data_IF_638688852337
#
_entry.id   IF_638688852337
#
_cell.length_a   1.000
_cell.length_b   1.000
_cell.length_c   1.000
_cell.angle_alpha   90.00
_cell.angle_beta   90.00
_cell.angle_gamma   90.00
#
_symmetry.space_group_name_H-M   'P 1'
#
loop_
_entity.id
_entity.type
_entity.pdbx_description
1 polymer ?
2 non-polymer ?
3 water ?
#
# COMPACT_ATOMS: atom_id res chain seq x y z
N UNK A 5 -21.53 7.55 10.37
CA UNK A 5 -20.80 6.40 9.91
C UNK A 5 -21.47 5.10 10.31
N UNK A 6 -22.50 4.72 9.57
CA UNK A 6 -23.22 3.48 9.86
C UNK A 6 -22.45 2.28 9.30
N UNK A 7 -22.28 1.26 10.14
CA UNK A 7 -21.59 0.05 9.72
C UNK A 7 -22.54 -0.81 8.90
N UNK A 8 -23.20 -0.23 7.90
CA UNK A 8 -24.14 -0.97 7.07
C UNK A 8 -24.41 -0.27 5.74
N UNK A 9 -24.38 1.06 5.73
CA UNK A 9 -24.43 1.78 4.46
C UNK A 9 -23.17 1.47 3.65
N UNK A 10 -22.01 1.45 4.32
CA UNK A 10 -20.77 0.99 3.68
C UNK A 10 -20.94 -0.43 3.15
N UNK A 11 -21.74 -1.24 3.84
CA UNK A 11 -21.99 -2.61 3.37
C UNK A 11 -22.71 -2.60 2.03
N UNK A 12 -23.76 -1.77 1.90
CA UNK A 12 -24.42 -1.61 0.60
C UNK A 12 -23.48 -1.09 -0.49
N UNK A 13 -22.39 -0.43 -0.12
CA UNK A 13 -21.40 -0.01 -1.10
C UNK A 13 -20.61 -1.20 -1.64
N UNK A 14 -20.15 -2.07 -0.75
CA UNK A 14 -19.47 -3.29 -1.15
C UNK A 14 -20.46 -4.29 -1.72
N UNK A 15 -21.67 -4.37 -1.14
CA UNK A 15 -22.71 -5.25 -1.67
C UNK A 15 -22.98 -4.91 -3.13
N UNK A 16 -23.23 -3.63 -3.40
CA UNK A 16 -23.48 -3.15 -4.76
C UNK A 16 -22.33 -3.50 -5.70
N UNK A 17 -21.12 -3.01 -5.41
CA UNK A 17 -20.01 -3.19 -6.35
C UNK A 17 -19.70 -4.64 -6.64
N UNK A 18 -20.41 -5.56 -6.00
CA UNK A 18 -20.18 -6.98 -6.22
C UNK A 18 -18.75 -7.34 -5.88
N UNK A 19 -18.44 -7.49 -4.59
CA UNK A 19 -17.10 -7.93 -4.20
C UNK A 19 -17.16 -8.38 -2.75
N UNK A 20 -16.07 -8.98 -2.30
CA UNK A 20 -15.84 -9.31 -0.90
C UNK A 20 -14.66 -8.49 -0.40
N UNK A 21 -14.93 -7.55 0.51
CA UNK A 21 -13.88 -6.66 0.99
C UNK A 21 -14.13 -6.12 2.39
N UNK A 22 -13.08 -5.55 2.97
CA UNK A 22 -13.13 -4.85 4.25
C UNK A 22 -12.45 -3.49 4.09
N UNK A 23 -12.92 -2.51 4.85
CA UNK A 23 -12.26 -1.23 5.03
C UNK A 23 -11.89 -1.10 6.50
N UNK A 24 -10.60 -1.04 6.80
CA UNK A 24 -10.11 -0.92 8.16
C UNK A 24 -9.76 0.54 8.42
N UNK A 25 -10.35 1.13 9.44
CA UNK A 25 -10.07 2.51 9.82
C UNK A 25 -9.39 2.50 11.18
N UNK A 26 -8.30 3.25 11.29
CA UNK A 26 -7.61 3.41 12.57
C UNK A 26 -7.50 4.90 12.87
N UNK A 27 -8.28 5.36 13.86
CA UNK A 27 -8.24 6.74 14.36
C UNK A 27 -7.56 6.69 15.73
N UNK A 28 -6.39 7.31 15.84
CA UNK A 28 -5.63 7.40 17.09
C UNK A 28 -5.60 6.08 17.84
N UNK A 29 -5.14 5.04 17.14
CA UNK A 29 -4.92 3.69 17.67
C UNK A 29 -6.21 2.94 17.99
N UNK A 30 -7.35 3.41 17.49
CA UNK A 30 -8.62 2.69 17.60
C UNK A 30 -9.05 2.17 16.22
N UNK A 31 -9.30 0.87 16.14
CA UNK A 31 -9.52 0.17 14.87
C UNK A 31 -10.99 -0.19 14.72
N UNK A 32 -11.59 0.25 13.60
CA UNK A 32 -12.97 -0.08 13.24
C UNK A 32 -12.97 -0.81 11.89
N UNK A 33 -14.00 -1.63 11.67
CA UNK A 33 -14.12 -2.48 10.49
C UNK A 33 -15.39 -2.15 9.72
N UNK A 34 -15.28 -1.97 8.41
CA UNK A 34 -16.45 -1.76 7.56
C UNK A 34 -16.27 -2.58 6.28
N UNK A 35 -17.40 -2.83 5.58
CA UNK A 35 -17.44 -3.59 4.36
C UNK A 35 -18.55 -4.62 4.40
N UNK A 36 -18.47 -5.63 3.50
CA UNK A 36 -19.35 -6.79 3.57
C UNK A 36 -18.64 -8.10 3.93
N UNK A 37 -17.34 -8.07 4.20
CA UNK A 37 -16.59 -9.27 4.56
C UNK A 37 -15.57 -8.86 5.63
N UNK A 38 -16.09 -8.63 6.85
CA UNK A 38 -15.22 -8.17 7.93
C UNK A 38 -14.19 -9.22 8.34
N UNK A 39 -14.47 -10.50 8.10
CA UNK A 39 -13.48 -11.56 8.33
C UNK A 39 -12.18 -11.36 7.56
N UNK A 40 -12.17 -10.59 6.47
CA UNK A 40 -10.89 -10.44 5.78
C UNK A 40 -9.87 -9.63 6.58
N UNK A 41 -10.31 -8.90 7.61
CA UNK A 41 -9.42 -7.99 8.32
C UNK A 41 -8.27 -8.70 9.05
N UNK A 42 -8.46 -9.96 9.44
CA UNK A 42 -7.42 -10.72 10.13
C UNK A 42 -6.95 -11.93 9.31
N UNK A 43 -7.14 -11.92 7.99
CA UNK A 43 -6.62 -12.98 7.14
C UNK A 43 -5.48 -12.44 6.31
N UNK A 44 -4.47 -13.27 6.08
CA UNK A 44 -3.28 -12.84 5.40
C UNK A 44 -3.48 -12.87 3.88
N UNK A 45 -3.02 -11.82 3.20
CA UNK A 45 -2.98 -11.74 1.74
C UNK A 45 -1.62 -11.20 1.32
N UNK A 46 -1.22 -11.54 0.08
CA UNK A 46 0.03 -10.97 -0.44
C UNK A 46 -0.10 -9.44 -0.45
N UNK A 47 0.94 -8.71 -0.07
CA UNK A 47 0.82 -7.25 -0.06
C UNK A 47 0.82 -6.62 -1.45
N UNK A 48 1.16 -7.38 -2.49
CA UNK A 48 1.36 -6.83 -3.84
C UNK A 48 2.12 -5.51 -3.80
N UNK A 49 1.65 -4.48 -4.52
CA UNK A 49 2.39 -3.22 -4.63
C UNK A 49 2.38 -2.37 -3.37
N UNK A 50 1.56 -2.70 -2.37
CA UNK A 50 1.67 -1.93 -1.12
C UNK A 50 3.01 -2.16 -0.45
N UNK A 51 3.74 -3.20 -0.85
CA UNK A 51 5.03 -3.44 -0.23
C UNK A 51 6.08 -2.41 -0.69
N UNK A 52 5.83 -1.71 -1.80
CA UNK A 52 6.80 -0.74 -2.31
C UNK A 52 7.13 0.31 -1.24
N UNK A 53 6.13 0.59 -0.40
CA UNK A 53 6.31 1.49 0.74
C UNK A 53 7.44 1.00 1.62
N UNK A 54 7.40 -0.26 2.05
CA UNK A 54 8.49 -0.75 2.90
C UNK A 54 9.78 -0.90 2.10
N UNK A 55 9.66 -1.28 0.82
CA UNK A 55 10.82 -1.49 -0.02
C UNK A 55 11.61 -0.19 -0.14
N UNK A 56 10.90 0.91 -0.41
CA UNK A 56 11.52 2.23 -0.50
C UNK A 56 12.17 2.63 0.82
N UNK A 57 11.46 2.43 1.93
CA UNK A 57 12.04 2.74 3.24
C UNK A 57 13.35 2.01 3.46
N UNK A 58 13.36 0.70 3.21
CA UNK A 58 14.58 -0.09 3.38
C UNK A 58 15.68 0.40 2.43
N UNK A 59 15.30 0.75 1.21
CA UNK A 59 16.30 1.11 0.22
C UNK A 59 16.93 2.45 0.51
N UNK A 60 16.09 3.46 0.76
CA UNK A 60 16.59 4.76 1.16
C UNK A 60 17.42 4.67 2.44
N UNK A 61 16.82 4.11 3.50
CA UNK A 61 17.50 4.08 4.79
C UNK A 61 18.88 3.44 4.69
N UNK A 62 19.01 2.41 3.86
CA UNK A 62 20.27 1.70 3.73
C UNK A 62 21.11 2.18 2.57
N UNK A 63 20.76 3.32 1.97
CA UNK A 63 21.62 3.99 0.98
C UNK A 63 21.89 3.12 -0.23
N UNK A 64 20.90 2.28 -0.60
CA UNK A 64 20.92 1.54 -1.85
C UNK A 64 20.40 2.38 -3.01
N UNK A 65 19.77 3.50 -2.72
CA UNK A 65 19.26 4.43 -3.72
C UNK A 65 19.03 5.75 -3.00
N UNK A 66 18.46 6.72 -3.71
CA UNK A 66 18.09 8.00 -3.13
C UNK A 66 16.99 8.58 -4.00
N UNK A 67 16.36 9.65 -3.51
CA UNK A 67 15.14 10.11 -4.17
C UNK A 67 15.38 10.85 -5.47
N UNK A 68 16.64 11.08 -5.85
CA UNK A 68 16.93 11.72 -7.12
C UNK A 68 17.44 10.75 -8.17
N UNK A 69 17.81 9.52 -7.79
CA UNK A 69 18.34 8.59 -8.77
C UNK A 69 17.32 8.31 -9.85
N UNK A 70 17.77 8.36 -11.10
CA UNK A 70 16.95 8.05 -12.25
C UNK A 70 17.19 6.60 -12.63
N UNK A 71 16.15 5.79 -12.52
CA UNK A 71 16.23 4.39 -12.92
C UNK A 71 16.05 4.29 -14.43
N UNK A 72 17.03 3.71 -15.11
CA UNK A 72 17.09 3.73 -16.56
C UNK A 72 16.27 2.58 -17.14
N UNK A 73 15.42 2.88 -18.12
CA UNK A 73 14.67 1.84 -18.83
C UNK A 73 15.55 1.31 -19.97
N UNK A 74 15.95 0.04 -19.87
CA UNK A 74 16.90 -0.54 -20.81
C UNK A 74 16.22 -1.20 -22.01
N UNK A 75 14.91 -1.04 -22.18
CA UNK A 75 14.24 -1.32 -23.43
C UNK A 75 13.42 -2.59 -23.46
N UNK A 76 13.43 -3.41 -22.41
CA UNK A 76 12.54 -4.57 -22.41
C UNK A 76 11.10 -4.09 -22.34
N UNK A 77 10.22 -4.82 -23.00
CA UNK A 77 8.80 -4.54 -22.86
C UNK A 77 8.39 -4.84 -21.43
N UNK A 78 7.55 -3.97 -20.86
CA UNK A 78 6.99 -4.15 -19.54
C UNK A 78 5.46 -4.20 -19.63
N UNK A 79 4.83 -4.54 -18.51
CA UNK A 79 3.41 -4.87 -18.51
C UNK A 79 2.54 -3.68 -18.94
N UNK A 80 2.96 -2.46 -18.62
CA UNK A 80 2.21 -1.28 -19.02
C UNK A 80 3.17 -0.30 -19.68
N UNK A 81 2.71 0.36 -20.75
CA UNK A 81 3.64 1.17 -21.52
C UNK A 81 4.04 2.44 -20.78
N UNK A 82 3.28 2.85 -19.76
CA UNK A 82 3.71 3.97 -18.94
C UNK A 82 4.89 3.64 -18.05
N UNK A 83 5.23 2.36 -17.90
CA UNK A 83 6.44 1.94 -17.18
C UNK A 83 7.70 1.99 -18.04
N UNK A 84 7.55 2.23 -19.34
CA UNK A 84 8.65 2.11 -20.29
C UNK A 84 9.30 3.47 -20.51
N UNK A 85 9.94 3.93 -19.44
CA UNK A 85 10.59 5.24 -19.40
C UNK A 85 11.57 5.22 -18.24
N UNK A 86 12.51 6.17 -18.27
CA UNK A 86 13.32 6.43 -17.08
C UNK A 86 12.46 7.08 -16.01
N UNK A 87 12.68 6.70 -14.75
CA UNK A 87 12.00 7.33 -13.64
C UNK A 87 12.79 7.18 -12.35
N UNK A 88 12.42 8.03 -11.39
CA UNK A 88 12.90 7.98 -10.02
C UNK A 88 12.11 6.94 -9.23
N UNK A 89 12.54 6.72 -7.98
CA UNK A 89 11.77 5.92 -7.05
C UNK A 89 10.38 6.49 -6.84
N UNK A 90 10.27 7.83 -6.74
CA UNK A 90 8.98 8.45 -6.49
C UNK A 90 8.02 8.31 -7.64
N UNK A 91 8.49 8.50 -8.87
CA UNK A 91 7.62 8.29 -10.04
C UNK A 91 7.23 6.82 -10.16
N UNK A 92 8.21 5.93 -9.98
CA UNK A 92 7.91 4.50 -9.97
C UNK A 92 6.87 4.19 -8.90
N UNK A 93 6.97 4.89 -7.76
CA UNK A 93 6.01 4.71 -6.68
C UNK A 93 4.59 5.02 -7.15
N UNK A 94 4.39 6.12 -7.87
CA UNK A 94 3.04 6.50 -8.24
C UNK A 94 2.46 5.66 -9.37
N UNK A 95 3.32 5.07 -10.22
CA UNK A 95 2.93 4.18 -11.28
C UNK A 95 2.91 2.73 -10.86
N UNK A 96 3.26 2.43 -9.61
CA UNK A 96 3.45 1.06 -9.12
C UNK A 96 4.33 0.26 -10.07
N UNK A 97 5.42 0.88 -10.50
CA UNK A 97 6.23 0.31 -11.57
C UNK A 97 7.18 -0.73 -10.97
N UNK A 98 6.71 -1.97 -10.90
CA UNK A 98 7.39 -3.02 -10.15
C UNK A 98 8.81 -3.29 -10.67
N UNK A 99 9.15 -3.14 -11.97
CA UNK A 99 10.56 -3.42 -12.33
C UNK A 99 11.55 -2.50 -11.64
N UNK A 100 11.17 -1.25 -11.34
CA UNK A 100 12.07 -0.39 -10.59
C UNK A 100 12.26 -0.93 -9.18
N UNK A 101 11.16 -1.36 -8.56
CA UNK A 101 11.27 -1.83 -7.19
C UNK A 101 11.93 -3.20 -7.10
N UNK A 102 11.80 -4.04 -8.12
CA UNK A 102 12.55 -5.29 -8.12
C UNK A 102 14.04 -5.04 -8.29
N UNK A 103 14.43 -4.07 -9.14
CA UNK A 103 15.86 -3.80 -9.20
C UNK A 103 16.35 -3.24 -7.84
N UNK A 104 15.56 -2.40 -7.18
CA UNK A 104 15.93 -1.99 -5.81
C UNK A 104 16.10 -3.18 -4.88
N UNK A 105 15.16 -4.13 -4.92
CA UNK A 105 15.20 -5.29 -4.03
C UNK A 105 16.45 -6.13 -4.26
N UNK A 106 16.91 -6.26 -5.51
CA UNK A 106 18.14 -6.99 -5.78
C UNK A 106 19.35 -6.29 -5.21
N UNK A 107 19.36 -4.95 -5.23
CA UNK A 107 20.43 -4.20 -4.57
C UNK A 107 20.45 -4.48 -3.06
N UNK A 108 19.29 -4.33 -2.40
CA UNK A 108 19.18 -4.60 -0.96
C UNK A 108 19.68 -6.00 -0.64
N UNK A 109 19.18 -7.00 -1.37
CA UNK A 109 19.61 -8.37 -1.21
C UNK A 109 18.81 -9.12 -0.16
N UNK A 110 18.91 -10.45 -0.22
CA UNK A 110 18.04 -11.27 0.62
C UNK A 110 18.30 -11.02 2.12
N UNK A 111 19.57 -11.07 2.52
CA UNK A 111 19.89 -10.96 3.94
C UNK A 111 19.38 -9.65 4.52
N UNK A 112 19.78 -8.53 3.91
CA UNK A 112 19.33 -7.23 4.39
C UNK A 112 17.80 -7.12 4.37
N UNK A 113 17.16 -7.61 3.30
CA UNK A 113 15.70 -7.54 3.22
C UNK A 113 15.04 -8.35 4.32
N UNK A 114 15.48 -9.59 4.53
CA UNK A 114 14.85 -10.44 5.52
C UNK A 114 15.08 -9.88 6.91
N UNK A 115 16.26 -9.29 7.15
CA UNK A 115 16.56 -8.71 8.45
C UNK A 115 15.70 -7.47 8.70
N UNK A 116 15.48 -6.65 7.68
CA UNK A 116 14.65 -5.47 7.86
C UNK A 116 13.17 -5.83 7.94
N UNK A 117 12.71 -6.76 7.10
CA UNK A 117 11.31 -7.17 7.13
C UNK A 117 10.97 -7.75 8.50
N UNK A 118 11.90 -8.51 9.07
CA UNK A 118 11.67 -9.12 10.38
C UNK A 118 11.77 -8.08 11.48
N UNK A 119 12.68 -7.10 11.35
CA UNK A 119 12.82 -6.06 12.37
C UNK A 119 11.58 -5.18 12.45
N UNK A 120 10.95 -4.91 11.30
CA UNK A 120 9.72 -4.13 11.26
C UNK A 120 8.53 -5.00 11.69
N UNK A 121 8.63 -6.31 11.52
CA UNK A 121 7.52 -7.20 11.83
C UNK A 121 6.35 -7.03 10.88
N UNK A 122 6.62 -7.03 9.58
CA UNK A 122 5.61 -6.74 8.57
C UNK A 122 4.91 -8.04 8.16
N UNK A 123 3.63 -8.14 8.49
CA UNK A 123 2.87 -9.33 8.13
C UNK A 123 3.44 -10.56 8.79
N UNK A 124 3.50 -11.66 8.05
CA UNK A 124 4.16 -12.84 8.62
C UNK A 124 5.68 -12.72 8.57
N UNK A 125 6.21 -11.65 7.97
CA UNK A 125 7.64 -11.32 8.01
C UNK A 125 8.51 -12.41 7.39
N UNK A 126 7.98 -13.10 6.38
CA UNK A 126 8.69 -14.17 5.70
C UNK A 126 8.87 -13.77 4.26
N UNK A 127 10.11 -13.83 3.75
CA UNK A 127 10.36 -13.47 2.35
C UNK A 127 10.90 -14.62 1.52
N UNK A 128 11.22 -15.76 2.12
CA UNK A 128 11.65 -16.89 1.31
C UNK A 128 12.99 -16.59 0.65
N UNK A 129 13.13 -17.06 -0.59
CA UNK A 129 14.45 -17.17 -1.19
C UNK A 129 14.71 -16.26 -2.37
N UNK A 130 13.67 -15.68 -2.97
CA UNK A 130 13.81 -14.90 -4.17
C UNK A 130 13.50 -13.47 -3.82
N UNK A 131 14.53 -12.62 -3.81
CA UNK A 131 14.40 -11.27 -3.25
C UNK A 131 13.45 -10.43 -4.08
N UNK A 132 13.24 -10.80 -5.34
CA UNK A 132 12.64 -9.84 -6.26
C UNK A 132 11.18 -10.13 -6.56
N UNK A 133 10.55 -11.00 -5.79
CA UNK A 133 9.13 -11.26 -6.04
C UNK A 133 8.37 -11.75 -4.81
N UNK A 134 9.01 -11.85 -3.63
CA UNK A 134 8.34 -12.45 -2.46
C UNK A 134 7.09 -11.69 -2.05
N UNK A 135 6.91 -10.46 -2.51
CA UNK A 135 5.75 -9.67 -2.10
C UNK A 135 4.59 -9.78 -3.06
N UNK A 136 4.78 -10.48 -4.20
CA UNK A 136 3.76 -10.60 -5.23
C UNK A 136 3.11 -11.97 -5.32
N UNK A 137 3.80 -13.05 -4.95
CA UNK A 137 3.24 -14.41 -5.05
C UNK A 137 3.59 -15.24 -3.82
N UNK A 138 3.98 -14.58 -2.73
CA UNK A 138 4.38 -15.30 -1.53
C UNK A 138 5.89 -15.43 -1.46
N UNK A 139 6.40 -15.83 -0.27
CA UNK A 139 5.59 -16.25 0.89
C UNK A 139 5.13 -15.09 1.79
N UNK A 140 5.58 -13.86 1.54
CA UNK A 140 5.21 -12.75 2.42
C UNK A 140 3.71 -12.47 2.35
N UNK A 141 3.08 -12.39 3.51
CA UNK A 141 1.65 -12.07 3.56
C UNK A 141 1.35 -11.22 4.79
N UNK A 142 0.30 -10.40 4.68
CA UNK A 142 -0.04 -9.41 5.70
C UNK A 142 -1.56 -9.25 5.77
N UNK A 143 -2.08 -9.07 6.99
CA UNK A 143 -3.50 -8.81 7.15
C UNK A 143 -3.80 -7.34 6.91
N UNK A 144 -5.06 -6.99 6.64
CA UNK A 144 -5.38 -5.57 6.44
C UNK A 144 -5.28 -4.74 7.71
N UNK A 145 -5.51 -5.31 8.90
CA UNK A 145 -5.28 -4.53 10.12
C UNK A 145 -3.79 -4.25 10.29
N UNK A 146 -2.94 -5.20 9.92
CA UNK A 146 -1.50 -4.98 10.02
C UNK A 146 -1.05 -3.90 9.04
N UNK A 147 -1.68 -3.83 7.87
CA UNK A 147 -1.34 -2.77 6.91
C UNK A 147 -1.75 -1.41 7.44
N UNK A 148 -2.93 -1.31 8.07
CA UNK A 148 -3.34 0.00 8.58
C UNK A 148 -2.44 0.44 9.71
N UNK A 149 -1.98 -0.50 10.56
CA UNK A 149 -1.08 -0.12 11.63
C UNK A 149 0.28 0.26 11.09
N UNK A 150 0.78 -0.47 10.07
CA UNK A 150 2.00 -0.07 9.40
C UNK A 150 1.87 1.32 8.80
N UNK A 151 0.85 1.54 7.98
CA UNK A 151 0.74 2.82 7.31
C UNK A 151 0.43 3.93 8.32
N UNK A 152 -0.28 3.61 9.41
CA UNK A 152 -0.49 4.60 10.47
C UNK A 152 0.84 5.06 11.05
N UNK A 153 1.68 4.11 11.46
CA UNK A 153 2.99 4.45 11.96
C UNK A 153 3.76 5.33 10.98
N UNK A 154 3.71 4.99 9.68
CA UNK A 154 4.43 5.80 8.70
C UNK A 154 3.89 7.22 8.65
N UNK A 155 2.57 7.39 8.75
CA UNK A 155 1.98 8.74 8.72
C UNK A 155 2.44 9.58 9.91
N UNK A 156 2.60 8.94 11.07
CA UNK A 156 3.02 9.59 12.30
C UNK A 156 4.53 9.63 12.44
N UNK A 157 5.25 9.10 11.43
CA UNK A 157 6.70 8.97 11.46
C UNK A 157 7.15 8.13 12.65
N UNK A 158 6.47 7.00 12.85
CA UNK A 158 6.72 6.15 14.00
C UNK A 158 7.39 4.82 13.67
N UNK A 159 7.64 4.53 12.40
CA UNK A 159 8.28 3.28 12.01
C UNK A 159 9.75 3.34 12.40
N UNK A 160 10.41 2.18 12.56
CA UNK A 160 11.80 2.11 12.99
C UNK A 160 12.84 2.48 11.91
N UNK A 161 12.57 3.59 11.20
CA UNK A 161 13.50 4.19 10.26
C UNK A 161 13.71 5.66 10.65
N UNK A 162 14.77 6.26 10.11
CA UNK A 162 15.00 7.67 10.38
C UNK A 162 13.82 8.50 9.88
N UNK A 163 13.62 9.64 10.53
CA UNK A 163 12.50 10.50 10.17
C UNK A 163 12.60 10.97 8.72
N UNK A 164 13.80 11.33 8.27
CA UNK A 164 13.90 11.91 6.94
C UNK A 164 13.58 10.89 5.86
N UNK A 165 13.93 9.62 6.09
CA UNK A 165 13.55 8.59 5.12
C UNK A 165 12.04 8.40 5.11
N UNK A 166 11.41 8.37 6.30
CA UNK A 166 9.95 8.22 6.35
C UNK A 166 9.27 9.39 5.65
N UNK A 167 9.71 10.62 5.95
CA UNK A 167 9.13 11.79 5.30
C UNK A 167 9.32 11.74 3.80
N UNK A 168 10.48 11.25 3.34
CA UNK A 168 10.72 11.10 1.91
C UNK A 168 9.68 10.18 1.28
N UNK A 169 9.38 9.07 1.94
CA UNK A 169 8.45 8.10 1.39
C UNK A 169 7.02 8.61 1.45
N UNK A 170 6.66 9.33 2.53
CA UNK A 170 5.32 9.91 2.63
C UNK A 170 5.06 10.84 1.45
N UNK A 171 6.05 11.67 1.10
CA UNK A 171 5.90 12.60 -0.01
C UNK A 171 5.86 11.92 -1.37
N UNK A 172 6.15 10.61 -1.39
CA UNK A 172 5.95 9.79 -2.57
C UNK A 172 4.51 9.34 -2.72
N UNK A 173 3.66 9.53 -1.70
CA UNK A 173 2.36 8.83 -1.63
C UNK A 173 1.16 9.77 -1.71
N UNK A 174 1.34 11.00 -2.19
CA UNK A 174 0.23 11.95 -2.19
C UNK A 174 -0.72 11.63 -3.34
N UNK A 175 -2.00 11.47 -3.02
CA UNK A 175 -3.03 11.06 -3.98
C UNK A 175 -4.04 12.13 -4.32
N UNK A 176 -4.50 12.91 -3.34
CA UNK A 176 -5.53 13.92 -3.57
C UNK A 176 -5.41 15.00 -2.52
N UNK A 177 -5.54 16.26 -2.96
CA UNK A 177 -5.83 17.38 -2.07
C UNK A 177 -7.27 17.83 -2.34
N UNK A 178 -8.04 17.96 -1.27
CA UNK A 178 -9.47 18.21 -1.40
C UNK A 178 -9.98 18.84 -0.12
N UNK A 179 -10.80 19.89 -0.26
CA UNK A 179 -11.47 20.56 0.86
C UNK A 179 -10.51 20.96 1.97
N UNK A 180 -9.22 21.12 1.65
CA UNK A 180 -8.23 21.29 2.67
C UNK A 180 -7.76 20.00 3.32
N UNK A 181 -8.12 18.85 2.77
CA UNK A 181 -7.67 17.56 3.28
C UNK A 181 -6.56 17.03 2.36
N UNK A 182 -5.86 16.01 2.85
CA UNK A 182 -4.86 15.30 2.06
C UNK A 182 -5.02 13.81 2.27
N UNK A 183 -5.18 13.07 1.18
CA UNK A 183 -5.24 11.61 1.23
C UNK A 183 -3.94 11.08 0.65
N UNK A 184 -3.20 10.32 1.44
CA UNK A 184 -2.04 9.59 1.00
C UNK A 184 -2.39 8.11 0.94
N UNK A 185 -1.78 7.38 0.00
CA UNK A 185 -2.12 5.97 -0.12
C UNK A 185 -1.33 5.27 -1.21
N UNK A 186 -1.40 3.94 -1.15
CA UNK A 186 -0.73 3.07 -2.10
C UNK A 186 -1.73 2.02 -2.57
N UNK A 187 -2.05 2.03 -3.86
CA UNK A 187 -2.85 0.97 -4.47
C UNK A 187 -2.06 -0.33 -4.56
N UNK A 188 -2.80 -1.42 -4.73
CA UNK A 188 -2.20 -2.72 -4.89
C UNK A 188 -3.20 -3.65 -5.56
N UNK A 189 -2.74 -4.42 -6.55
CA UNK A 189 -3.58 -5.37 -7.26
C UNK A 189 -2.73 -6.58 -7.58
N UNK A 190 -3.00 -7.70 -6.92
CA UNK A 190 -2.30 -8.94 -7.27
C UNK A 190 -3.20 -9.67 -8.26
N UNK A 191 -2.84 -9.62 -9.56
CA UNK A 191 -3.72 -10.15 -10.60
C UNK A 191 -3.49 -11.63 -10.91
N UNK A 192 -2.44 -12.24 -10.37
CA UNK A 192 -2.11 -13.64 -10.63
C UNK A 192 -2.72 -14.59 -9.60
N UNK A 193 -2.69 -14.17 -8.33
CA UNK A 193 -3.35 -14.91 -7.26
C UNK A 193 -4.84 -15.03 -7.57
N UNK A 194 -5.44 -16.14 -7.16
CA UNK A 194 -6.89 -16.28 -7.28
C UNK A 194 -7.45 -16.70 -5.91
N UNK A 195 -8.46 -15.99 -5.39
CA UNK A 195 -9.02 -14.77 -5.99
C UNK A 195 -8.02 -13.63 -5.99
N UNK A 196 -8.21 -12.66 -6.88
CA UNK A 196 -7.30 -11.53 -6.95
C UNK A 196 -7.52 -10.62 -5.75
N UNK A 197 -6.44 -10.04 -5.24
CA UNK A 197 -6.52 -9.19 -4.06
C UNK A 197 -6.32 -7.75 -4.49
N UNK A 198 -7.20 -6.88 -4.03
CA UNK A 198 -7.05 -5.44 -4.22
C UNK A 198 -6.72 -4.77 -2.90
N UNK A 199 -5.78 -3.83 -2.96
CA UNK A 199 -5.31 -3.11 -1.79
C UNK A 199 -5.40 -1.62 -2.07
N UNK A 200 -5.83 -0.87 -1.06
CA UNK A 200 -5.64 0.58 -1.08
C UNK A 200 -5.42 1.00 0.37
N UNK A 201 -4.17 1.26 0.71
CA UNK A 201 -3.74 1.49 2.08
C UNK A 201 -3.07 2.86 2.17
N UNK A 202 -3.51 3.67 3.15
CA UNK A 202 -2.98 5.01 3.33
C UNK A 202 -3.55 5.74 4.55
N UNK A 203 -3.75 7.05 4.41
CA UNK A 203 -4.29 7.83 5.52
C UNK A 203 -4.83 9.17 5.01
N UNK A 204 -5.71 9.76 5.81
CA UNK A 204 -6.28 11.07 5.58
C UNK A 204 -5.65 12.05 6.56
N UNK A 205 -5.21 13.21 6.05
CA UNK A 205 -4.56 14.24 6.85
C UNK A 205 -5.50 15.44 6.94
N UNK A 206 -6.42 15.38 7.90
CA UNK A 206 -7.46 16.38 8.04
C UNK A 206 -6.85 17.74 8.39
N UNK A 207 -7.54 18.85 8.07
CA UNK A 207 -6.87 20.18 8.11
C UNK A 207 -6.37 20.55 9.49
N UNK A 208 -7.08 20.13 10.53
CA UNK A 208 -6.62 20.34 11.90
C UNK A 208 -5.29 19.63 12.17
N UNK A 209 -4.85 18.78 11.24
CA UNK A 209 -3.65 17.98 11.41
C UNK A 209 -3.91 16.55 11.79
N UNK A 210 -5.14 16.20 12.15
CA UNK A 210 -5.42 14.84 12.63
C UNK A 210 -5.21 13.83 11.51
N UNK A 211 -4.80 12.64 11.91
CA UNK A 211 -4.44 11.58 10.99
C UNK A 211 -5.35 10.41 11.27
N UNK A 212 -5.95 9.87 10.21
CA UNK A 212 -6.79 8.68 10.29
C UNK A 212 -6.38 7.76 9.14
N UNK A 213 -5.90 6.58 9.49
CA UNK A 213 -5.29 5.64 8.56
C UNK A 213 -6.34 4.63 8.08
N UNK A 214 -6.16 4.14 6.86
CA UNK A 214 -7.12 3.20 6.28
C UNK A 214 -6.41 2.09 5.51
N UNK A 215 -7.00 0.90 5.54
CA UNK A 215 -6.55 -0.21 4.70
C UNK A 215 -7.80 -0.82 4.08
N UNK A 216 -8.09 -0.44 2.84
CA UNK A 216 -9.15 -1.08 2.08
C UNK A 216 -8.57 -2.32 1.40
N UNK A 217 -9.25 -3.44 1.59
CA UNK A 217 -8.84 -4.71 0.99
C UNK A 217 -10.09 -5.38 0.45
N UNK A 218 -9.98 -5.95 -0.75
CA UNK A 218 -11.15 -6.55 -1.41
C UNK A 218 -10.68 -7.56 -2.45
N UNK A 219 -11.48 -8.62 -2.60
CA UNK A 219 -11.29 -9.57 -3.70
C UNK A 219 -11.47 -8.87 -5.04
N UNK A 220 -10.71 -9.27 -6.04
CA UNK A 220 -10.75 -8.55 -7.30
C UNK A 220 -10.96 -9.47 -8.50
N UNK A 221 -11.34 -8.86 -9.63
CA UNK A 221 -11.53 -9.61 -10.88
C UNK A 221 -11.03 -8.78 -12.07
N UNK A 222 -10.76 -9.45 -13.19
CA UNK A 222 -10.00 -8.80 -14.27
C UNK A 222 -10.76 -7.65 -14.93
N UNK A 223 -12.09 -7.76 -15.06
CA UNK A 223 -12.86 -6.74 -15.77
C UNK A 223 -13.04 -5.43 -14.99
N UNK A 224 -12.81 -5.41 -13.67
CA UNK A 224 -13.11 -4.22 -12.90
C UNK A 224 -12.16 -3.06 -13.27
N UNK A 225 -12.67 -1.83 -13.26
CA UNK A 225 -11.80 -0.68 -13.52
C UNK A 225 -10.97 -0.33 -12.29
N UNK A 226 -9.76 0.20 -12.54
CA UNK A 226 -8.85 0.51 -11.45
C UNK A 226 -9.50 1.43 -10.43
N UNK A 227 -10.36 2.34 -10.88
CA UNK A 227 -10.98 3.31 -9.98
C UNK A 227 -11.91 2.68 -8.97
N UNK A 228 -12.19 1.36 -9.09
CA UNK A 228 -13.10 0.70 -8.17
C UNK A 228 -12.59 0.79 -6.73
N UNK A 229 -11.28 0.86 -6.54
CA UNK A 229 -10.73 0.94 -5.19
C UNK A 229 -10.89 2.35 -4.63
N UNK A 230 -10.57 3.38 -5.41
CA UNK A 230 -10.78 4.74 -4.96
C UNK A 230 -12.26 5.05 -4.79
N UNK A 231 -13.10 4.59 -5.72
CA UNK A 231 -14.54 4.79 -5.60
C UNK A 231 -15.03 4.28 -4.25
N UNK A 232 -14.75 3.01 -3.96
CA UNK A 232 -15.18 2.40 -2.71
C UNK A 232 -14.57 3.11 -1.50
N UNK A 233 -13.38 3.68 -1.65
CA UNK A 233 -12.76 4.37 -0.52
C UNK A 233 -13.36 5.77 -0.30
N UNK A 234 -13.47 6.57 -1.36
CA UNK A 234 -13.90 7.95 -1.18
C UNK A 234 -15.34 8.03 -0.67
N UNK A 235 -16.27 7.39 -1.36
CA UNK A 235 -17.66 7.46 -0.93
C UNK A 235 -17.85 6.88 0.48
N UNK A 236 -16.96 5.97 0.91
CA UNK A 236 -16.99 5.51 2.29
C UNK A 236 -16.49 6.60 3.24
N UNK A 237 -15.26 7.07 3.02
CA UNK A 237 -14.66 8.05 3.91
C UNK A 237 -15.56 9.28 4.09
N UNK A 238 -16.36 9.61 3.07
CA UNK A 238 -17.30 10.71 3.27
C UNK A 238 -18.54 10.27 4.03
N UNK A 239 -18.93 9.00 3.91
CA UNK A 239 -20.06 8.50 4.69
C UNK A 239 -19.71 8.45 6.17
N UNK A 240 -18.50 8.02 6.51
CA UNK A 240 -18.04 8.20 7.89
C UNK A 240 -17.72 9.65 8.18
N UNK A 241 -17.82 10.51 7.17
CA UNK A 241 -17.56 11.94 7.28
C UNK A 241 -16.11 12.22 7.67
N UNK A 242 -15.20 11.35 7.23
CA UNK A 242 -13.78 11.60 7.43
C UNK A 242 -13.29 12.66 6.45
N UNK A 243 -13.87 12.73 5.26
CA UNK A 243 -13.54 13.73 4.26
C UNK A 243 -14.73 14.66 4.05
X LIG B 1 -1.73 -2.94 -10.79
X LIG B 1 -1.41 -2.05 -9.65
X LIG B 1 -0.35 -3.44 -11.22
X LIG B 1 -1.48 -1.03 -13.07
X LIG B 1 -2.30 -0.27 -14.11
X LIG B 1 -2.40 -1.24 -8.93
X LIG B 1 -0.64 0.06 -12.42
X LIG B 1 0.66 -2.89 -10.20
X LIG B 1 -0.52 1.14 -13.50
X LIG B 1 1.22 -3.92 -9.22
X LIG B 1 2.72 -4.11 -9.47
X LIG B 1 -1.02 2.47 -13.01
X LIG B 1 1.06 -3.46 -7.78
X LIG B 1 -0.74 4.90 -13.09
X LIG B 1 0.21 3.50 -14.88
X LIG B 1 -1.35 0.72 -14.65
X LIG B 1 -0.19 -2.03 -9.38
X LIG B 1 -0.55 3.55 -13.62
X LIG B 1 -2.70 -0.11 -9.39
X LIG B 1 -2.90 -1.68 -7.88
X LIG B 1 3.20 -5.21 -8.69
X LIG B 1 -1.86 2.52 -12.11
X LIG B 1 0.32 -4.41 -6.99
X LIG B 1 -2.56 -1.91 -11.97
#
# INVERSE_FOLDING_TARGET
>A
QIVQGHNQVIHQYFDEKNTSGVLVIQTDKKINLYGNALSRANTEYVPASTFKMLNALIGLENQKTDINEIFKWKGEKRSFTAWEKDMTLGEAMKLSAVPVYQELARRIGLDLMQKEVKRIGFGNAEIGQQVDNFWLVGPLKVTPIQEVEFVSQLAHTQLPFSEKVQANVKNMLLLEESNGYKIFGKTGWAMDIKPQVGWLTGWVEQPDGKIVAFALNMEMRSEMPASIRNELLMKSLKQLNII
>B hetero
1 FDX C2 C3 C1 C1A C2A C31 C4A C5 C5A C6 C61 C6A C7 C8A C9A N3A N4 N7A O31 O32 O62 O6A O7 S21
#
